data_IF_574568697112
#
_entry.id   IF_574568697112
#
_cell.length_a   1.000
_cell.length_b   1.000
_cell.length_c   1.000
_cell.angle_alpha   90.00
_cell.angle_beta   90.00
_cell.angle_gamma   90.00
#
_symmetry.space_group_name_H-M   'P 1'
#
loop_
_entity.id
_entity.type
_entity.pdbx_description
1 polymer ?
#
# COMPACT_ATOMS: atom_id res chain seq x y z
N UNK A 1 -33.02 0.96 -28.54
CA UNK A 1 -31.56 0.27 -28.87
C UNK A 1 -30.56 1.56 -29.04
N UNK A 2 -29.77 1.72 -28.61
CA UNK A 2 -28.50 1.97 -28.90
C UNK A 2 -27.56 1.77 -28.11
N UNK A 3 -26.75 1.34 -28.48
CA UNK A 3 -25.19 0.85 -27.83
C UNK A 3 -24.18 1.29 -27.85
N UNK A 4 -23.89 1.68 -26.48
CA UNK A 4 -22.00 2.27 -26.90
C UNK A 4 -21.68 3.43 -26.38
N UNK A 5 -21.62 3.94 -25.14
CA UNK A 5 -20.75 4.55 -24.97
C UNK A 5 -19.51 4.47 -24.06
N UNK A 6 -18.67 3.77 -24.96
CA UNK A 6 -17.42 3.60 -25.04
C UNK A 6 -16.38 4.71 -24.72
N UNK A 7 -15.60 4.59 -23.89
CA UNK A 7 -14.64 5.66 -23.82
C UNK A 7 -13.64 5.86 -24.74
N UNK A 8 -13.18 6.81 -25.24
CA UNK A 8 -12.07 6.28 -26.85
C UNK A 8 -10.90 6.47 -26.03
N UNK A 9 -10.42 5.26 -25.57
CA UNK A 9 -8.60 5.24 -25.42
C UNK A 9 -7.85 5.14 -26.73
N UNK A 10 -8.28 5.44 -27.74
CA UNK A 10 -7.65 5.69 -29.01
C UNK A 10 -6.42 6.34 -29.29
N UNK A 11 -5.75 6.24 -28.50
CA UNK A 11 -4.53 6.24 -28.64
C UNK A 11 -3.59 5.19 -28.33
N UNK A 12 -2.75 4.56 -28.88
CA UNK A 12 -1.40 3.71 -28.30
C UNK A 12 -0.91 3.98 -26.99
N UNK A 13 -0.82 3.21 -25.77
CA UNK A 13 -0.20 3.57 -25.24
C UNK A 13 -1.12 4.59 -23.48
N UNK A 14 -2.29 4.45 -23.13
CA UNK A 14 -3.03 4.35 -22.13
C UNK A 14 -3.61 2.79 -21.60
N UNK A 15 -3.10 3.29 -19.81
CA UNK A 15 -3.42 2.21 -19.30
C UNK A 15 -4.96 1.92 -18.81
N UNK A 16 -6.12 0.94 -18.64
CA UNK A 16 -7.20 0.93 -18.70
C UNK A 16 -7.49 0.18 -17.11
N UNK A 17 -8.14 0.19 -15.89
CA UNK A 17 -8.66 -0.61 -15.11
C UNK A 17 -10.34 -0.30 -15.39
N UNK A 18 -10.65 -1.11 -15.90
CA UNK A 18 -12.40 -1.54 -16.03
C UNK A 18 -12.52 -2.33 -14.55
N UNK A 19 -13.43 -1.88 -13.85
CA UNK A 19 -13.91 -2.99 -12.66
C UNK A 19 -15.80 -3.27 -12.80
N UNK A 20 -15.92 -4.54 -13.19
CA UNK A 20 -17.06 -5.12 -13.25
C UNK A 20 -17.28 -6.09 -12.48
N UNK A 21 -18.38 -6.65 -11.43
CA UNK A 21 -19.96 -6.38 -11.59
C UNK A 21 -20.35 -5.90 -10.88
N UNK A 22 -21.29 -4.79 -11.27
CA UNK A 22 -22.23 -3.55 -10.69
C UNK A 22 -21.48 -2.54 -10.28
N UNK A 23 -20.38 -2.17 -10.06
CA UNK A 23 -19.65 -0.93 -9.90
C UNK A 23 -18.13 -0.55 -11.22
N UNK A 24 -18.77 0.18 -11.71
CA UNK A 24 -17.82 0.58 -12.86
C UNK A 24 -17.13 1.39 -12.35
N UNK A 25 -16.32 1.60 -11.05
CA UNK A 25 -15.33 2.80 -11.10
C UNK A 25 -14.55 3.80 -12.06
N UNK A 26 -14.40 3.12 -13.45
CA UNK A 26 -14.66 3.25 -14.99
C UNK A 26 -12.59 2.92 -15.07
N UNK A 27 -12.43 3.01 -16.03
CA UNK A 27 -10.96 3.08 -16.32
C UNK A 27 -9.96 3.91 -16.06
N UNK A 28 -9.08 3.57 -15.34
CA UNK A 28 -8.31 4.67 -14.67
C UNK A 28 -6.93 4.52 -16.18
N UNK A 29 -6.42 5.75 -16.17
CA UNK A 29 -5.64 6.13 -17.11
C UNK A 29 -4.29 6.72 -16.94
N UNK A 30 -2.64 6.38 -16.80
CA UNK A 30 -2.02 7.49 -16.86
C UNK A 30 -1.94 8.11 -15.68
N UNK A 31 -1.67 9.36 -15.45
CA UNK A 31 -2.07 9.87 -13.97
C UNK A 31 -3.02 10.26 -13.50
N UNK A 32 -4.12 9.92 -13.89
CA UNK A 32 -5.46 10.59 -13.79
C UNK A 32 -5.59 8.65 -12.04
N UNK A 33 -5.58 9.74 -11.36
CA UNK A 33 -6.20 9.66 -10.04
C UNK A 33 -7.31 9.54 -10.03
N UNK A 34 -7.86 8.56 -9.07
CA UNK A 34 -9.59 8.10 -8.93
C UNK A 34 -9.88 9.41 -8.50
N UNK A 35 -10.95 10.15 -8.52
CA UNK A 35 -11.53 11.43 -8.34
C UNK A 35 -12.10 10.87 -6.97
N UNK A 36 -11.94 10.33 -6.28
CA UNK A 36 -12.56 9.73 -5.52
C UNK A 36 -11.05 8.97 -4.64
N UNK A 37 -10.20 9.25 -3.55
CA UNK A 37 -8.75 8.86 -3.04
C UNK A 37 -9.18 7.34 -2.51
N UNK A 38 -10.33 6.97 -2.54
CA UNK A 38 -11.32 5.49 -1.85
C UNK A 38 -12.16 4.92 -2.76
N UNK A 39 -12.16 4.03 -3.20
CA UNK A 39 -12.90 3.10 -3.77
C UNK A 39 -13.63 1.65 -2.88
N UNK A 40 -14.80 2.35 -2.88
CA UNK A 40 -15.10 1.27 -1.64
C UNK A 40 -16.00 0.30 -2.46
N UNK A 41 -16.44 -1.06 -2.27
CA UNK A 41 -17.22 -1.76 -2.55
C UNK A 41 -18.14 -2.83 -1.91
N UNK A 42 -19.70 -3.25 -2.00
CA UNK A 42 -19.61 -3.94 -1.14
C UNK A 42 -19.75 -5.53 -1.42
N UNK A 43 -19.02 -6.06 -2.65
CA UNK A 43 -18.50 -6.97 -2.87
C UNK A 43 -17.68 -7.50 -2.13
N UNK A 44 -17.27 -8.89 -1.97
CA UNK A 44 -16.27 -10.11 -1.50
C UNK A 44 -15.29 -9.65 -2.51
N UNK A 45 -15.22 -9.54 -3.62
CA UNK A 45 -14.46 -10.06 -5.03
C UNK A 45 -13.87 -8.61 -5.74
N UNK A 46 -12.70 -8.06 -5.96
CA UNK A 46 -12.57 -6.81 -6.84
C UNK A 46 -11.65 -7.62 -8.07
N UNK A 47 -11.66 -7.33 -9.28
CA UNK A 47 -10.83 -7.96 -10.05
C UNK A 47 -10.05 -6.54 -10.47
N UNK A 48 -8.68 -6.11 -10.96
CA UNK A 48 -8.39 -5.41 -10.93
C UNK A 48 -7.64 -6.19 -12.33
N UNK A 49 -8.34 -5.56 -13.73
CA UNK A 49 -7.62 -5.48 -14.91
C UNK A 49 -6.42 -4.83 -15.01
N UNK A 50 -4.74 -5.25 -15.33
CA UNK A 50 -3.76 -4.36 -15.42
C UNK A 50 -3.82 -4.66 -17.00
N UNK A 51 -3.72 -3.72 -18.21
CA UNK A 51 -3.37 -3.60 -19.66
C UNK A 51 -2.52 -2.69 -19.72
N UNK A 52 -0.89 -3.00 -19.83
CA UNK A 52 -0.02 -2.11 -20.31
C UNK A 52 0.29 -3.06 -21.63
N UNK A 53 1.61 -1.97 -22.69
CA UNK A 53 1.71 -1.97 -23.82
C UNK A 53 3.52 -2.23 -23.66
N UNK A 54 4.45 -2.95 -24.61
CA UNK A 54 5.34 -2.72 -24.43
C UNK A 54 6.46 -1.89 -24.54
N UNK A 55 6.99 -1.44 -23.35
CA UNK A 55 7.62 -0.12 -23.04
C UNK A 55 9.09 -0.42 -22.24
N UNK A 56 10.24 0.46 -22.47
CA UNK A 56 11.27 0.31 -21.80
C UNK A 56 11.53 0.54 -20.55
N UNK A 57 10.87 1.37 -20.21
CA UNK A 57 10.45 1.72 -18.75
C UNK A 57 8.97 2.59 -18.68
N UNK A 58 8.42 2.19 -17.70
CA UNK A 58 7.07 2.62 -17.32
C UNK A 58 7.13 2.86 -15.56
N UNK A 59 6.24 3.34 -15.07
CA UNK A 59 6.16 4.02 -13.64
C UNK A 59 4.37 2.61 -13.42
N UNK A 60 4.66 1.44 -12.41
CA UNK A 60 3.72 0.83 -11.72
C UNK A 60 2.50 1.32 -11.28
N UNK A 61 1.61 0.66 -10.82
CA UNK A 61 0.80 0.83 -10.01
C UNK A 61 0.84 0.28 -8.63
N UNK A 62 0.83 0.87 -7.14
CA UNK A 62 0.27 0.63 -5.64
C UNK A 62 -0.99 0.17 -5.60
N UNK A 63 -0.96 -0.67 -5.14
CA UNK A 63 -2.92 -0.60 -4.51
C UNK A 63 -2.40 -1.13 -3.30
N UNK A 64 -3.46 -0.61 -2.29
CA UNK A 64 -3.49 -1.36 -1.09
C UNK A 64 -5.37 -1.04 -1.03
N UNK A 65 -5.99 -2.20 0.25
CA UNK A 65 -7.09 -2.68 -0.19
C UNK A 65 -7.11 -3.08 1.25
N UNK A 66 -8.31 -2.69 1.86
CA UNK A 66 -9.24 -3.64 3.07
C UNK A 66 -10.18 -3.73 2.93
N UNK A 67 -10.68 -4.64 4.02
CA UNK A 67 -12.45 -4.46 4.40
C UNK A 67 -13.01 -3.12 5.21
N UNK A 68 -13.97 -3.68 4.84
CA UNK A 68 -14.57 -2.40 5.92
C UNK A 68 -14.48 -2.12 7.50
N UNK A 69 -14.02 -3.33 8.02
CA UNK A 69 -13.93 -3.80 8.74
C UNK A 69 -12.58 -2.92 9.58
N UNK A 70 -11.99 -2.59 8.56
CA UNK A 70 -10.56 -1.77 9.26
C UNK A 70 -10.93 -0.08 8.69
N UNK A 71 -11.11 1.05 8.84
CA UNK A 71 -11.45 2.38 9.06
C UNK A 71 -9.84 3.20 8.76
N UNK A 72 -9.06 1.94 9.77
CA UNK A 72 -7.61 3.00 10.14
C UNK A 72 -6.94 2.24 8.79
N UNK A 73 -6.81 1.92 7.83
CA UNK A 73 -6.07 1.42 6.78
C UNK A 73 -4.99 1.96 6.31
N UNK A 74 -4.30 1.75 6.13
CA UNK A 74 -3.24 2.76 5.60
C UNK A 74 -2.76 2.19 4.36
N UNK A 75 -2.24 2.93 3.22
CA UNK A 75 -1.05 2.73 2.44
C UNK A 75 0.08 1.81 3.31
N UNK A 76 0.83 0.57 2.06
CA UNK A 76 1.92 0.09 2.88
C UNK A 76 3.63 1.22 2.91
N UNK A 77 3.30 2.39 1.84
CA UNK A 77 4.06 3.39 1.65
C UNK A 77 3.90 4.24 3.03
N UNK A 78 3.33 4.08 3.96
CA UNK A 78 3.26 4.99 4.67
C UNK A 78 4.42 4.60 6.16
N UNK A 79 5.25 6.25 6.24
CA UNK A 79 6.15 5.86 7.06
C UNK A 79 5.69 6.30 8.94
N UNK A 80 6.48 6.12 9.80
CA UNK A 80 6.58 6.98 11.07
C UNK A 80 5.95 8.20 10.98
N UNK A 81 6.85 9.26 10.38
CA UNK A 81 7.16 10.15 10.44
C UNK A 81 5.54 10.79 9.76
N UNK A 82 4.60 10.43 9.77
CA UNK A 82 3.40 10.65 8.91
C UNK A 82 2.57 10.82 10.43
N UNK A 83 2.85 9.99 11.71
CA UNK A 83 2.51 10.17 12.94
C UNK A 83 2.97 11.25 13.82
N UNK A 84 1.93 11.71 14.42
CA UNK A 84 2.90 12.82 15.39
C UNK A 84 2.40 12.54 16.80
N UNK A 85 0.80 11.79 16.65
CA UNK A 85 0.60 11.34 18.33
C UNK A 85 1.69 10.11 19.09
N UNK A 86 1.26 10.23 19.99
CA UNK A 86 2.49 9.22 20.88
C UNK A 86 1.87 7.76 20.81
N UNK A 87 0.87 7.30 20.82
CA UNK A 87 -0.10 6.40 20.38
C UNK A 87 -0.94 6.11 19.20
N UNK A 88 -0.69 5.47 18.57
CA UNK A 88 -1.43 5.46 17.09
C UNK A 88 -1.85 3.60 17.06
N UNK A 89 -3.02 3.28 16.81
CA UNK A 89 -3.51 1.97 16.11
C UNK A 89 -3.63 2.07 14.52
N UNK A 90 -3.08 1.62 13.69
CA UNK A 90 -3.12 1.47 12.12
C UNK A 90 -3.96 -0.38 11.66
N UNK A 91 -4.09 0.09 10.47
CA UNK A 91 -4.03 -1.35 10.10
C UNK A 91 -3.85 -1.53 8.40
N UNK A 92 -2.08 -2.33 8.99
CA UNK A 92 -1.53 -2.76 7.72
C UNK A 92 -2.36 -4.08 6.88
N UNK A 93 -1.97 -3.07 5.16
CA UNK A 93 -3.17 -4.64 4.61
C UNK A 93 -1.69 -5.42 4.20
N UNK A 94 -2.20 -6.58 3.48
CA UNK A 94 -1.17 -7.59 3.20
C UNK A 94 -0.18 -6.87 1.84
N UNK A 95 0.73 -7.64 1.77
CA UNK A 95 2.08 -7.59 0.46
C UNK A 95 2.39 -6.34 0.48
N UNK A 96 3.08 -5.70 1.88
CA UNK A 96 4.11 -4.58 2.36
C UNK A 96 5.56 -5.15 2.49
N UNK A 97 5.79 -6.18 2.14
CA UNK A 97 7.22 -6.63 2.81
C UNK A 97 7.86 -6.03 1.33
N UNK A 98 7.34 -6.26 -0.23
CA UNK A 98 8.64 -6.01 -1.03
C UNK A 98 8.05 -4.80 -1.49
N UNK A 99 7.19 -3.65 -0.91
CA UNK A 99 7.35 -2.49 -1.59
C UNK A 99 9.12 -1.17 -1.61
N UNK A 100 8.78 -0.19 -2.24
CA UNK A 100 9.62 0.39 -2.02
C UNK A 100 9.65 1.26 -0.56
N UNK A 101 11.29 1.27 0.08
CA UNK A 101 11.58 2.12 1.17
C UNK A 101 11.77 1.53 1.89
N UNK A 102 12.66 2.01 2.82
CA UNK A 102 14.11 1.36 4.12
C UNK A 102 13.15 0.96 5.25
N UNK A 103 13.43 0.36 6.02
CA UNK A 103 13.60 0.30 7.40
C UNK A 103 15.00 0.09 7.81
N UNK A 104 14.72 1.27 9.51
CA UNK A 104 16.00 1.44 10.19
C UNK A 104 15.64 0.70 11.24
N UNK A 105 17.11 0.14 12.06
CA UNK A 105 16.32 -0.89 12.95
C UNK A 105 16.13 -1.87 12.96
N UNK A 106 15.50 -2.27 14.59
CA UNK A 106 15.60 -3.62 14.72
C UNK A 106 14.59 -4.23 15.95
N UNK A 107 13.81 -5.43 16.27
CA UNK A 107 12.65 -5.60 17.45
C UNK A 107 13.38 -4.98 18.62
N UNK A 108 14.14 -5.42 18.80
CA UNK A 108 14.81 -4.93 20.26
C UNK A 108 14.86 -3.17 20.56
N UNK A 109 15.69 -2.74 19.54
CA UNK A 109 15.65 -1.51 19.94
C UNK A 109 14.30 -0.39 19.23
N UNK A 110 13.29 -0.93 18.49
CA UNK A 110 13.09 -0.01 17.77
C UNK A 110 13.09 0.42 16.07
N UNK A 111 12.20 1.20 15.83
CA UNK A 111 12.72 1.47 14.51
C UNK A 111 12.82 3.27 14.32
N UNK A 112 13.44 3.54 13.30
CA UNK A 112 13.29 4.80 13.11
C UNK A 112 12.02 5.44 12.77
N UNK A 113 11.71 6.69 13.08
CA UNK A 113 10.36 6.89 12.13
C UNK A 113 10.44 7.56 10.46
N UNK A 114 11.38 7.73 10.10
CA UNK A 114 11.74 7.44 8.53
C UNK A 114 11.42 5.96 8.49
N UNK A 115 11.16 5.22 9.20
CA UNK A 115 11.16 4.01 8.29
C UNK A 115 9.28 3.33 7.60
N UNK A 116 9.52 2.89 6.73
CA UNK A 116 8.26 2.00 6.15
C UNK A 116 7.12 1.22 7.30
N UNK A 117 6.48 1.71 7.95
CA UNK A 117 5.78 1.56 9.10
C UNK A 117 4.85 0.12 8.84
N UNK A 118 4.51 -0.50 7.42
CA UNK A 118 3.93 -1.47 7.57
C UNK A 118 5.25 -2.67 7.13
N UNK A 119 5.77 -2.29 6.73
CA UNK A 119 7.22 -3.34 6.20
C UNK A 119 7.89 -3.54 7.71
N UNK A 120 8.10 -2.64 8.32
CA UNK A 120 8.98 -2.45 9.65
C UNK A 120 8.19 -3.36 10.92
N UNK A 121 6.71 -3.19 10.80
CA UNK A 121 5.75 -4.21 11.10
C UNK A 121 6.03 -6.11 10.56
N UNK A 122 6.15 -6.06 9.55
CA UNK A 122 6.32 -7.34 8.82
C UNK A 122 7.77 -7.80 9.51
N UNK A 123 8.46 -6.79 9.42
CA UNK A 123 10.35 -7.10 9.90
C UNK A 123 9.95 -7.35 11.21
N UNK A 124 9.44 -6.64 12.38
CA UNK A 124 9.52 -7.13 13.78
C UNK A 124 8.69 -8.55 13.77
N UNK A 125 8.06 -9.22 12.70
CA UNK A 125 7.02 -9.88 13.17
C UNK A 125 6.00 -9.74 13.83
N UNK A 126 5.02 -8.46 14.08
CA UNK A 126 4.00 -8.22 14.63
C UNK A 126 2.75 -8.41 13.77
N UNK A 127 2.96 -8.73 12.51
CA UNK A 127 2.19 -9.39 11.36
C UNK A 127 2.64 -9.75 10.54
N UNK A 128 2.05 -10.69 9.60
CA UNK A 128 2.43 -11.56 8.49
C UNK A 128 2.06 -10.87 7.25
N UNK A 129 3.09 -10.99 6.08
CA UNK A 129 2.99 -10.26 4.83
C UNK A 129 1.67 -10.70 4.43
N UNK A 130 1.47 -12.04 4.31
CA UNK A 130 0.33 -12.33 3.30
C UNK A 130 -1.08 -11.84 3.91
N UNK A 131 -0.96 -11.76 5.43
CA UNK A 131 -2.60 -11.55 5.98
C UNK A 131 -2.67 -9.67 6.02
N UNK A 132 -1.30 -8.92 6.29
CA UNK A 132 -1.36 -7.98 7.09
C UNK A 132 -2.31 -8.12 8.38
N UNK A 133 -2.44 -6.85 8.98
CA UNK A 133 -2.84 -6.98 10.81
C UNK A 133 -3.07 -5.54 11.24
N UNK A 134 -3.49 -5.30 12.26
CA UNK A 134 -3.62 -4.42 13.45
C UNK A 134 -2.31 -3.84 13.73
N UNK A 135 -2.02 -2.90 13.69
CA UNK A 135 -0.59 -2.39 14.35
C UNK A 135 0.07 -1.45 15.21
N UNK A 136 0.14 -1.70 16.67
CA UNK A 136 0.08 -0.50 17.25
C UNK A 136 1.47 0.13 17.64
N UNK A 137 1.47 1.60 17.52
CA UNK A 137 2.96 2.25 17.40
C UNK A 137 3.08 3.05 18.87
N UNK A 138 3.90 2.97 19.45
CA UNK A 138 4.31 4.02 20.85
C UNK A 138 5.27 4.63 19.85
N UNK A 139 5.32 5.82 19.88
CA UNK A 139 6.70 7.01 19.58
C UNK A 139 6.88 7.27 20.83
N UNK A 140 8.40 6.81 20.73
CA UNK A 140 9.36 7.14 21.86
C UNK A 140 10.70 8.00 21.27
N UNK A 141 11.38 8.68 22.31
CA UNK A 141 12.52 9.16 22.05
C UNK A 141 13.63 8.37 21.00
N UNK A 142 14.08 8.56 20.35
CA UNK A 142 14.52 7.82 18.93
C UNK A 142 16.06 7.88 19.90
N UNK A 143 16.82 6.98 19.61
CA UNK A 143 18.33 6.43 20.06
C UNK A 143 19.09 7.01 19.04
N UNK A 144 20.58 7.23 18.88
CA UNK A 144 21.51 7.52 18.27
C UNK A 144 21.73 6.90 17.17
N UNK A 145 21.87 5.44 17.21
CA UNK A 145 22.72 4.14 16.16
C UNK A 145 21.47 3.15 16.64
N UNK A 146 20.91 3.19 15.55
CA UNK A 146 19.99 1.98 14.90
C UNK A 146 20.69 0.67 14.51
N UNK A 147 20.96 -0.54 14.78
CA UNK A 147 21.39 -1.49 14.60
C UNK A 147 20.96 -2.42 13.36
N UNK A 148 21.36 -2.96 12.07
CA UNK A 148 20.72 -3.34 10.85
C UNK A 148 20.69 -4.93 11.56
N UNK A 149 19.03 -5.78 10.91
CA UNK A 149 19.28 -6.92 11.56
C UNK A 149 18.20 -7.50 9.83
N UNK A 150 18.60 -8.77 10.33
CA UNK A 150 17.57 -9.48 9.11
C UNK A 150 15.97 -10.14 10.13
N UNK A 151 15.17 -10.09 9.67
CA UNK A 151 14.00 -10.64 10.22
C UNK A 151 13.31 -10.54 9.44
N UNK A 152 12.02 -12.10 9.50
CA UNK A 152 11.10 -12.10 8.74
C UNK A 152 11.65 -12.03 7.11
N UNK A 153 12.15 -12.37 6.93
CA UNK A 153 12.97 -12.22 5.33
C UNK A 153 12.76 -10.40 4.70
N UNK A 154 13.35 -9.90 6.10
CA UNK A 154 13.92 -8.41 5.29
C UNK A 154 15.26 -7.92 6.14
N UNK A 155 15.75 -7.45 5.46
CA UNK A 155 16.89 -6.44 6.16
C UNK A 155 16.78 -5.54 6.45
N UNK A 156 17.06 -5.04 7.62
CA UNK A 156 16.91 -3.20 7.57
C UNK A 156 18.56 -2.80 7.19
N UNK A 157 18.69 -1.33 7.44
CA UNK A 157 19.74 -0.68 7.35
C UNK A 157 19.53 -0.17 8.82
N UNK A 158 20.76 0.01 8.82
CA UNK A 158 22.29 0.95 10.04
C UNK A 158 21.95 2.28 9.94
#
# INVERSE_FOLDING_TARGET
DTPGSGCPCLSPGSPILTMAPSLSAGPYCRNAVPTAPLLVTNSSTVTVLFNSTSHRSGRGLLLSYATSQHPDLVSCLVRGTHYTQEHVSVYCPAGCKDIDGDIWGNPSQGYRDTSVLCKAAVHAGAIADELGGQVTLSREKGITLYESAFANGLHSKR
#
